data_IF_150292740349
#
_entry.id   IF_150292740349
#
_cell.length_a   1.000
_cell.length_b   1.000
_cell.length_c   1.000
_cell.angle_alpha   90.00
_cell.angle_beta   90.00
_cell.angle_gamma   90.00
#
_symmetry.space_group_name_H-M   'P 1'
#
loop_
_entity.id
_entity.type
_entity.pdbx_description
1 polymer ?
#
# COMPACT_ATOMS: atom_id res chain seq x y z
N UNK A 1 -3.51 58.84 -10.28
CA UNK A 1 -2.46 57.75 -10.46
C UNK A 1 -2.71 56.50 -10.39
N UNK A 2 -2.67 55.44 -10.96
CA UNK A 2 -2.93 53.90 -11.22
C UNK A 2 -2.05 53.24 -10.22
N UNK A 3 -1.98 52.36 -9.31
CA UNK A 3 -1.30 51.51 -9.27
C UNK A 3 -2.31 50.16 -9.01
N UNK A 4 -2.09 49.43 -9.92
CA UNK A 4 -2.51 47.66 -9.94
C UNK A 4 -1.67 47.15 -9.34
N UNK A 5 -2.05 46.12 -8.52
CA UNK A 5 -1.03 44.80 -7.45
C UNK A 5 -1.76 43.95 -7.34
N UNK A 6 -1.99 43.25 -8.47
CA UNK A 6 -1.71 41.52 -8.57
C UNK A 6 -2.06 40.60 -6.99
N UNK A 7 -3.18 40.14 -7.04
CA UNK A 7 -3.88 39.19 -5.88
C UNK A 7 -4.00 37.78 -6.78
N UNK A 8 -3.87 37.46 -8.54
CA UNK A 8 -4.32 36.18 -8.70
C UNK A 8 -2.89 34.92 -8.78
N UNK A 9 -1.84 35.17 -8.28
CA UNK A 9 -0.57 34.10 -8.11
C UNK A 9 -0.58 33.28 -7.07
N UNK A 10 -1.44 33.48 -6.05
CA UNK A 10 -1.06 32.37 -4.71
C UNK A 10 -1.88 31.24 -5.03
N UNK A 11 -3.39 31.16 -5.30
CA UNK A 11 -3.74 30.32 -5.77
C UNK A 11 -3.53 29.05 -6.52
N UNK A 12 -2.68 29.32 -7.48
CA UNK A 12 -2.04 28.64 -8.10
C UNK A 12 -1.02 27.44 -7.92
N UNK A 13 0.22 28.62 -7.46
CA UNK A 13 1.57 27.98 -6.67
C UNK A 13 0.89 26.79 -5.77
N UNK A 14 -0.34 27.01 -5.01
CA UNK A 14 -0.67 26.17 -3.59
C UNK A 14 -1.14 24.73 -4.38
N UNK A 15 -1.80 24.90 -5.58
CA UNK A 15 -2.48 24.01 -6.35
C UNK A 15 -0.97 23.00 -6.66
N UNK A 16 0.01 23.56 -7.54
CA UNK A 16 0.90 23.12 -8.04
C UNK A 16 1.66 22.54 -6.82
N UNK A 17 2.10 22.48 -5.92
CA UNK A 17 2.75 22.21 -4.56
C UNK A 17 2.08 21.11 -4.24
N UNK A 18 0.27 20.82 -4.27
CA UNK A 18 -0.27 19.91 -3.45
C UNK A 18 0.00 18.45 -4.90
N UNK A 19 -0.29 19.05 -6.02
CA UNK A 19 -0.37 17.71 -6.76
C UNK A 19 0.92 17.63 -6.94
N UNK A 20 2.08 17.89 -6.78
CA UNK A 20 3.50 17.32 -6.72
C UNK A 20 3.85 16.77 -5.81
N UNK A 21 3.15 17.09 -4.19
CA UNK A 21 3.29 16.09 -3.37
C UNK A 21 2.62 15.00 -2.89
N UNK A 22 1.30 15.27 -3.72
CA UNK A 22 0.54 13.93 -3.66
C UNK A 22 1.00 12.57 -4.80
N UNK A 23 1.38 13.18 -5.83
CA UNK A 23 2.75 11.89 -6.61
C UNK A 23 3.75 11.85 -6.16
N UNK A 24 4.89 12.23 -5.51
CA UNK A 24 5.91 12.13 -4.84
C UNK A 24 5.06 11.21 -4.03
N UNK A 25 4.18 11.42 -3.05
CA UNK A 25 4.53 10.03 -2.35
C UNK A 25 3.61 9.00 -2.78
N UNK A 26 2.92 9.20 -3.84
CA UNK A 26 2.66 7.90 -4.22
C UNK A 26 3.83 6.74 -5.11
N UNK A 27 4.58 7.63 -5.87
CA UNK A 27 5.88 7.13 -6.17
C UNK A 27 7.01 6.54 -5.24
N UNK A 28 7.21 7.90 -4.10
CA UNK A 28 7.73 7.06 -3.08
C UNK A 28 6.87 5.88 -2.22
N UNK A 29 6.02 5.50 -2.29
CA UNK A 29 5.59 4.45 -1.70
C UNK A 29 5.89 3.41 -2.57
N UNK A 30 5.10 3.38 -3.92
CA UNK A 30 5.28 2.39 -4.73
C UNK A 30 6.63 1.51 -4.66
N UNK A 31 7.77 2.48 -4.99
CA UNK A 31 9.41 2.46 -5.15
C UNK A 31 9.95 1.66 -3.72
N UNK A 32 9.26 2.11 -2.32
CA UNK A 32 9.58 1.48 -0.84
C UNK A 32 8.93 0.63 -0.66
N UNK A 33 7.49 0.30 -1.15
CA UNK A 33 7.13 -1.12 -0.80
C UNK A 33 7.62 -2.33 -1.91
N UNK A 34 8.33 -1.71 -2.71
CA UNK A 34 8.56 -2.91 -4.21
C UNK A 34 10.27 -3.05 -3.49
N UNK A 35 11.27 -2.01 -2.69
CA UNK A 35 12.25 -2.31 -2.27
C UNK A 35 12.06 -3.47 -1.40
N UNK A 36 10.97 -3.12 -0.24
CA UNK A 36 10.75 -4.42 0.87
C UNK A 36 10.75 -5.37 -0.05
N UNK A 37 9.50 -5.68 -0.39
CA UNK A 37 9.27 -7.05 -1.37
C UNK A 37 10.36 -7.59 -1.76
N UNK A 38 11.35 -6.80 -2.33
CA UNK A 38 12.57 -7.44 -3.20
C UNK A 38 14.02 -7.72 -2.03
N UNK A 39 13.73 -6.84 -1.08
CA UNK A 39 14.79 -7.85 0.14
C UNK A 39 13.97 -8.89 0.73
N UNK A 40 13.18 -8.96 1.02
CA UNK A 40 12.58 -10.31 1.36
C UNK A 40 12.62 -11.19 0.83
N UNK A 41 12.20 -11.26 -0.43
CA UNK A 41 12.18 -12.23 -1.60
C UNK A 41 13.83 -12.77 -2.01
N UNK A 42 14.83 -11.74 -2.17
CA UNK A 42 16.13 -12.19 -2.14
C UNK A 42 16.59 -12.51 -0.73
N UNK A 43 16.23 -12.43 0.02
CA UNK A 43 16.65 -13.17 1.31
C UNK A 43 16.14 -14.61 1.64
N UNK A 44 15.16 -15.10 0.86
CA UNK A 44 14.16 -16.24 0.69
C UNK A 44 13.38 -16.30 1.92
N UNK A 45 12.64 -15.30 1.91
CA UNK A 45 11.71 -15.37 3.23
C UNK A 45 10.73 -16.45 2.91
N UNK A 46 10.19 -17.45 4.20
CA UNK A 46 9.33 -18.32 4.20
C UNK A 46 8.35 -17.98 3.48
N UNK A 47 7.46 -19.45 2.83
CA UNK A 47 5.95 -18.82 2.60
C UNK A 47 5.08 -19.28 4.03
N UNK A 48 3.47 -18.66 3.85
CA UNK A 48 2.54 -18.64 5.25
C UNK A 48 2.37 -20.10 5.38
N UNK A 49 2.70 -21.14 4.25
CA UNK A 49 2.63 -22.70 4.85
C UNK A 49 4.12 -23.62 5.08
N UNK A 50 4.96 -22.91 5.16
CA UNK A 50 6.41 -23.21 4.99
C UNK A 50 6.77 -24.03 6.53
N UNK A 51 7.01 -24.83 6.78
CA UNK A 51 7.48 -25.36 8.09
C UNK A 51 8.14 -25.05 9.37
N UNK A 52 7.33 -24.74 10.47
CA UNK A 52 7.95 -23.47 11.43
C UNK A 52 9.16 -23.66 11.99
N UNK A 53 9.93 -24.70 12.12
CA UNK A 53 11.70 -24.59 11.65
C UNK A 53 12.12 -23.56 10.93
N UNK A 54 11.81 -24.10 9.83
CA UNK A 54 12.22 -22.76 8.48
C UNK A 54 12.20 -21.35 9.30
N UNK A 55 10.57 -21.39 9.35
CA UNK A 55 10.73 -20.01 9.88
C UNK A 55 11.02 -19.43 10.28
N UNK A 56 10.97 -20.35 11.96
CA UNK A 56 12.11 -19.93 13.21
C UNK A 56 13.60 -19.81 12.73
N UNK A 57 14.41 -20.55 11.72
CA UNK A 57 15.52 -20.50 11.23
C UNK A 57 16.09 -19.31 10.34
N UNK A 58 14.63 -18.64 9.25
CA UNK A 58 14.90 -17.60 8.62
C UNK A 58 15.09 -16.68 9.57
N UNK A 59 14.14 -16.16 10.38
CA UNK A 59 14.14 -14.87 11.68
C UNK A 59 15.59 -14.82 12.08
N UNK A 60 15.78 -15.87 12.95
CA UNK A 60 17.06 -16.21 13.36
C UNK A 60 18.22 -15.84 12.66
N UNK A 61 18.12 -16.32 11.30
CA UNK A 61 19.32 -16.12 10.38
C UNK A 61 19.62 -14.59 9.83
N UNK A 62 18.42 -14.05 9.45
CA UNK A 62 17.83 -12.35 8.92
C UNK A 62 17.42 -11.37 9.88
N UNK A 63 17.76 -11.18 10.86
CA UNK A 63 17.65 -10.03 11.55
C UNK A 63 17.86 -9.07 10.52
N UNK A 64 18.88 -8.46 10.50
CA UNK A 64 18.99 -7.38 9.78
C UNK A 64 18.03 -7.17 8.27
N UNK A 65 17.53 -7.74 7.55
CA UNK A 65 16.98 -8.18 6.41
C UNK A 65 15.58 -7.35 6.78
N UNK A 66 14.84 -8.00 7.83
CA UNK A 66 14.02 -8.05 8.57
C UNK A 66 13.44 -6.99 8.95
N UNK A 67 14.87 -6.30 10.20
CA UNK A 67 14.55 -4.83 10.21
C UNK A 67 14.74 -3.65 9.54
N UNK A 68 15.03 -3.86 8.57
CA UNK A 68 15.16 -2.82 7.31
C UNK A 68 13.20 -3.28 6.60
N UNK A 69 13.39 -4.32 6.54
CA UNK A 69 11.69 -4.44 5.97
C UNK A 69 10.91 -3.85 6.95
N UNK A 70 10.92 -4.06 8.03
CA UNK A 70 9.90 -3.23 9.31
C UNK A 70 10.21 -1.71 8.95
N UNK A 71 11.53 -1.20 8.79
CA UNK A 71 11.29 0.15 8.97
C UNK A 71 10.74 1.07 7.72
N UNK A 72 10.63 -0.13 6.80
CA UNK A 72 10.46 0.79 5.49
C UNK A 72 7.98 0.91 5.68
N UNK A 73 7.95 -0.36 6.42
CA UNK A 73 6.52 -0.27 7.02
C UNK A 73 6.49 1.26 7.41
N UNK A 74 7.02 1.70 8.43
CA UNK A 74 6.53 2.36 9.54
C UNK A 74 7.25 4.48 8.06
N UNK A 75 8.00 3.78 7.23
CA UNK A 75 7.44 5.20 6.00
C UNK A 75 6.88 4.91 5.00
N UNK A 76 6.37 3.32 4.79
CA UNK A 76 5.19 3.41 3.56
C UNK A 76 3.68 4.07 4.66
N UNK A 77 3.21 3.96 5.54
CA UNK A 77 1.88 4.10 6.34
C UNK A 77 1.86 5.51 5.47
N UNK A 78 2.84 6.65 6.68
CA UNK A 78 2.11 8.22 6.27
C UNK A 78 2.49 8.28 4.96
N UNK A 79 3.48 7.67 4.05
CA UNK A 79 2.95 8.00 2.41
C UNK A 79 2.33 7.85 1.65
N UNK A 80 1.30 6.76 2.29
CA UNK A 80 -0.07 6.05 1.73
C UNK A 80 -0.83 6.82 2.24
N UNK A 81 -0.75 7.15 3.50
CA UNK A 81 -2.13 8.51 4.19
C UNK A 81 -2.14 9.80 3.33
N UNK A 82 -0.90 10.30 2.81
CA UNK A 82 -0.76 11.52 2.21
C UNK A 82 -0.88 10.85 0.98
N UNK A 83 -0.85 9.84 0.57
CA UNK A 83 -1.65 9.73 -0.81
C UNK A 83 -2.95 9.79 -0.95
N UNK A 84 -3.66 8.88 -0.48
CA UNK A 84 -5.05 8.56 -0.29
C UNK A 84 -6.15 9.87 0.04
N UNK A 85 -5.45 10.86 0.93
CA UNK A 85 -5.87 12.10 1.62
C UNK A 85 -5.77 13.46 0.68
N UNK A 86 -4.35 13.38 0.15
CA UNK A 86 -4.14 14.27 -0.84
C UNK A 86 -4.87 14.17 -2.14
N UNK A 87 -4.98 12.56 -2.55
CA UNK A 87 -5.88 12.48 -4.07
C UNK A 87 -7.74 12.79 -3.31
N UNK A 88 -8.21 12.58 -2.50
CA UNK A 88 -9.45 12.88 -1.81
C UNK A 88 -9.46 14.27 -1.81
N UNK A 89 -8.63 15.48 -1.26
CA UNK A 89 -8.53 16.88 -1.53
C UNK A 89 -8.20 16.93 -3.07
N UNK A 90 -7.64 16.65 -3.87
CA UNK A 90 -7.85 16.43 -5.15
C UNK A 90 -9.02 16.36 -6.10
N UNK A 91 -9.82 15.35 -5.28
CA UNK A 91 -10.92 14.79 -6.28
C UNK A 91 -12.20 15.94 -6.05
N UNK A 92 -12.22 16.31 -4.73
CA UNK A 92 -12.94 17.75 -4.14
C UNK A 92 -13.39 18.66 -4.81
N UNK A 93 -12.20 19.03 -5.17
CA UNK A 93 -12.07 21.10 -6.00
C UNK A 93 -12.14 20.57 -7.18
N UNK A 94 -12.51 19.01 -8.04
CA UNK A 94 -12.74 18.77 -9.67
C UNK A 94 -14.66 18.82 -9.67
N UNK A 95 -15.07 19.48 -8.35
CA UNK A 95 -16.78 19.38 -8.85
C UNK A 95 -17.75 17.82 -8.25
N UNK A 96 -17.06 17.27 -6.78
CA UNK A 96 -17.42 16.39 -6.34
C UNK A 96 -17.80 15.09 -6.89
N UNK A 97 -17.52 15.21 -8.42
CA UNK A 97 -17.61 13.85 -9.06
C UNK A 97 -16.45 12.37 -8.50
N UNK A 98 -16.97 11.77 -7.75
CA UNK A 98 -16.38 10.73 -7.02
C UNK A 98 -15.84 11.16 -6.14
N UNK A 99 -16.34 11.48 -5.36
CA UNK A 99 -16.29 12.16 -3.51
C UNK A 99 -16.30 10.76 -3.04
N UNK A 100 -17.30 10.21 -3.01
CA UNK A 100 -17.99 8.85 -2.22
C UNK A 100 -16.83 7.48 -2.37
N UNK A 101 -15.95 7.52 -3.75
CA UNK A 101 -15.26 6.63 -3.62
C UNK A 101 -13.49 7.40 -3.22
N UNK A 102 -13.53 8.37 -3.07
CA UNK A 102 -12.44 8.67 -2.31
C UNK A 102 -12.54 8.99 -0.96
N UNK A 103 -13.78 8.55 -0.54
CA UNK A 103 -13.67 8.62 0.82
C UNK A 103 -13.74 7.05 1.09
N UNK A 104 -14.28 6.49 0.70
CA UNK A 104 -14.14 4.86 0.32
C UNK A 104 -12.33 4.46 0.38
N UNK A 105 -11.81 4.92 -0.72
CA UNK A 105 -10.52 5.38 -0.62
C UNK A 105 -9.73 5.38 0.26
N UNK A 106 -9.93 6.43 1.46
CA UNK A 106 -9.14 7.23 2.31
C UNK A 106 -9.81 5.76 3.55
N UNK A 107 -10.59 6.16 3.92
CA UNK A 107 -11.37 4.83 5.01
C UNK A 107 -10.58 2.95 4.70
N UNK A 108 -10.65 3.04 3.51
CA UNK A 108 -9.85 1.74 3.32
C UNK A 108 -8.12 1.66 3.36
N UNK A 109 -7.93 2.80 3.09
CA UNK A 109 -6.36 2.87 2.94
C UNK A 109 -5.79 3.28 4.77
N UNK A 110 -6.66 3.95 5.59
CA UNK A 110 -6.36 4.05 7.13
C UNK A 110 -6.87 2.34 7.18
N UNK A 111 -7.65 1.90 7.08
CA UNK A 111 -8.34 0.62 7.64
C UNK A 111 -6.93 -0.66 7.10
N UNK A 112 -5.89 -0.23 5.94
CA UNK A 112 -4.77 -1.12 5.50
C UNK A 112 -3.56 -0.40 6.10
N UNK A 113 -3.72 0.40 6.62
CA UNK A 113 -2.48 0.84 7.22
C UNK A 113 -2.68 -0.08 8.82
N UNK A 114 -3.62 0.43 9.27
CA UNK A 114 -3.67 0.03 10.82
C UNK A 114 -3.68 -2.24 10.71
N UNK A 115 -3.94 -2.45 9.98
CA UNK A 115 -3.31 -3.88 9.41
C UNK A 115 -1.88 -4.57 9.16
N UNK A 116 -1.53 -3.34 8.77
CA UNK A 116 0.10 -3.29 8.14
C UNK A 116 0.71 -3.14 9.61
N UNK A 117 0.66 -2.13 10.40
CA UNK A 117 0.65 -2.09 11.48
C UNK A 117 0.82 -3.21 12.66
N UNK A 118 -0.08 -4.20 12.61
CA UNK A 118 -0.52 -4.78 13.10
C UNK A 118 0.49 -6.51 12.46
N UNK A 119 0.14 -6.41 11.39
CA UNK A 119 1.32 -7.09 10.57
C UNK A 119 2.80 -7.24 10.86
N UNK A 120 2.96 -6.35 11.03
CA UNK A 120 4.79 -5.49 11.61
C UNK A 120 5.11 -5.70 12.53
N UNK A 121 4.33 -5.34 13.81
CA UNK A 121 4.21 -5.98 15.29
C UNK A 121 4.72 -7.39 15.21
N UNK A 122 3.78 -8.02 14.87
CA UNK A 122 3.79 -9.60 14.77
C UNK A 122 5.71 -9.97 14.34
N UNK A 123 5.68 -9.44 13.18
CA UNK A 123 7.02 -9.73 12.41
C UNK A 123 8.24 -9.07 13.23
N UNK A 124 8.06 -7.92 13.84
CA UNK A 124 9.09 -7.57 14.99
C UNK A 124 9.23 -8.52 16.04
N UNK A 125 7.97 -9.07 16.70
CA UNK A 125 7.78 -9.90 17.64
C UNK A 125 8.60 -11.30 17.32
N UNK A 126 8.55 -11.90 16.28
CA UNK A 126 8.67 -13.14 15.60
C UNK A 126 10.12 -13.14 15.59
N UNK A 127 11.59 -11.91 14.98
CA UNK A 127 12.33 -11.52 14.98
C UNK A 127 12.82 -11.83 16.16
N UNK A 128 12.46 -10.86 17.17
CA UNK A 128 13.25 -10.96 18.63
C UNK A 128 12.97 -12.09 19.36
N UNK A 129 12.01 -12.89 19.26
CA UNK A 129 11.80 -13.75 19.64
C UNK A 129 12.96 -15.15 19.07
N UNK A 130 12.99 -14.75 17.71
CA UNK A 130 13.81 -16.60 17.25
C UNK A 130 15.15 -16.03 17.77
N UNK A 131 15.88 -15.33 17.87
CA UNK A 131 17.86 -15.47 18.25
C UNK A 131 17.35 -16.07 19.74
N UNK A 132 16.25 -16.07 20.47
CA UNK A 132 16.68 -16.78 21.84
C UNK A 132 16.08 -18.34 22.29
N UNK A 133 15.58 -18.78 20.90
CA UNK A 133 14.94 -20.11 20.33
C UNK A 133 16.10 -21.01 20.07
N UNK A 134 16.06 -22.31 20.21
CA UNK A 134 16.81 -23.36 19.82
C UNK A 134 15.65 -24.25 18.95
N UNK A 135 13.83 -24.39 19.43
CA UNK A 135 13.21 -25.39 18.65
C UNK A 135 12.07 -23.98 18.75
N UNK A 136 11.10 -24.51 17.78
CA UNK A 136 10.08 -23.51 17.73
C UNK A 136 9.10 -23.95 19.03
N UNK A 137 7.89 -22.84 19.33
CA UNK A 137 7.20 -22.84 20.35
C UNK A 137 5.98 -22.73 19.91
N UNK A 138 4.75 -23.20 20.65
CA UNK A 138 3.58 -23.08 20.00
C UNK A 138 3.21 -21.63 19.96
N UNK A 139 3.57 -20.24 20.84
CA UNK A 139 3.57 -19.27 21.20
C UNK A 139 4.21 -18.76 19.64
N UNK A 140 5.15 -18.81 19.42
CA UNK A 140 5.92 -18.54 18.07
C UNK A 140 5.15 -19.07 16.87
N UNK A 141 4.81 -20.25 16.56
CA UNK A 141 3.53 -20.80 15.76
C UNK A 141 2.18 -20.11 15.30
N UNK A 142 1.93 -19.72 16.51
CA UNK A 142 0.39 -18.76 17.11
C UNK A 142 0.86 -17.60 16.46
N UNK A 143 1.77 -16.88 16.58
CA UNK A 143 2.52 -15.50 15.91
C UNK A 143 2.24 -15.42 14.52
N UNK A 144 3.13 -16.45 14.36
CA UNK A 144 3.06 -16.93 12.68
C UNK A 144 1.80 -17.53 11.77
N UNK A 145 0.86 -17.95 12.06
CA UNK A 145 -0.22 -17.85 11.82
C UNK A 145 -1.23 -16.59 12.09
N UNK A 146 -1.39 -15.97 13.04
CA UNK A 146 -1.68 -14.15 13.20
C UNK A 146 -1.28 -13.25 12.07
N UNK A 147 0.00 -13.46 11.72
CA UNK A 147 1.05 -12.53 10.88
C UNK A 147 0.83 -13.08 9.56
N UNK A 148 0.15 -13.99 9.04
CA UNK A 148 -0.40 -14.57 7.56
C UNK A 148 -1.49 -14.48 7.77
N UNK A 149 -2.57 -14.88 8.54
CA UNK A 149 -3.93 -14.44 8.40
C UNK A 149 -3.88 -12.48 8.36
N UNK A 150 -3.23 -12.10 9.71
CA UNK A 150 -3.70 -10.07 9.11
C UNK A 150 -2.76 -9.77 7.90
N UNK A 151 -1.81 -10.66 7.38
CA UNK A 151 -1.53 -9.82 5.93
C UNK A 151 -2.15 -10.47 4.98
N UNK A 152 -3.46 -11.45 4.74
CA UNK A 152 -4.16 -11.96 4.20
C UNK A 152 -5.20 -10.64 3.32
N UNK A 153 -5.68 -10.70 5.36
CA UNK A 153 -6.66 -9.35 5.45
C UNK A 153 -6.19 -8.07 5.00
N UNK A 154 -4.73 -7.80 4.34
CA UNK A 154 -4.70 -6.73 4.21
C UNK A 154 -4.88 -6.54 2.27
N UNK A 155 -5.11 -7.80 1.46
CA UNK A 155 -5.47 -7.73 -0.02
C UNK A 155 -6.36 -7.46 0.02
N UNK A 156 -7.65 -7.63 0.44
CA UNK A 156 -9.07 -6.98 0.34
C UNK A 156 -9.67 -5.75 0.62
N UNK A 157 -8.80 -5.34 1.44
CA UNK A 157 -8.71 -3.74 1.98
C UNK A 157 -7.72 -2.99 0.83
N UNK A 158 -6.27 -3.55 0.29
CA UNK A 158 -5.69 -2.84 -0.55
C UNK A 158 -6.56 -2.57 -1.79
N UNK A 159 -7.39 -3.85 -2.06
CA UNK A 159 -8.50 -4.48 -3.21
C UNK A 159 -9.58 -2.93 -3.62
N UNK A 160 -9.61 -2.40 -2.28
CA UNK A 160 -10.90 -1.56 -1.62
C UNK A 160 -10.32 -0.22 -1.96
N UNK A 161 -8.91 -0.02 -1.46
CA UNK A 161 -8.41 1.47 -1.81
C UNK A 161 -8.16 1.59 -3.18
N UNK A 162 -7.66 0.52 -3.76
CA UNK A 162 -7.21 0.62 -4.96
C UNK A 162 -8.41 1.25 -6.05
N UNK A 163 -9.88 0.26 -5.93
CA UNK A 163 -10.74 0.57 -6.72
C UNK A 163 -11.45 2.03 -6.17
N UNK A 164 -11.66 1.90 -5.17
CA UNK A 164 -11.85 3.44 -4.60
C UNK A 164 -11.07 4.59 -5.30
N UNK A 165 -9.76 4.67 -4.85
CA UNK A 165 -8.38 5.37 -5.81
C UNK A 165 -8.98 5.77 -7.40
N UNK A 166 -8.58 4.87 -7.90
CA UNK A 166 -9.20 4.58 -9.33
C UNK A 166 -10.41 5.20 -9.85
N UNK A 167 -11.72 4.73 -9.37
CA UNK A 167 -12.71 4.96 -9.70
C UNK A 167 -12.97 6.97 -9.01
N UNK A 168 -12.77 7.36 -8.30
CA UNK A 168 -12.31 8.67 -7.60
C UNK A 168 -11.40 10.01 -8.67
N UNK A 169 -10.01 9.02 -8.89
CA UNK A 169 -9.66 9.42 -9.84
C UNK A 169 -9.98 9.93 -11.23
N UNK A 170 -10.50 8.74 -11.77
CA UNK A 170 -10.87 8.67 -13.09
C UNK A 170 -12.53 9.57 -13.44
N UNK A 171 -13.69 9.68 -11.97
CA UNK A 171 -15.04 10.64 -12.37
C UNK A 171 -14.06 11.82 -12.22
N UNK A 172 -13.62 12.85 -11.39
CA UNK A 172 -13.05 13.78 -11.20
C UNK A 172 -11.64 14.19 -12.77
N UNK A 173 -11.48 13.53 -13.48
CA UNK A 173 -11.09 14.11 -14.97
C UNK A 173 -9.50 13.78 -14.36
N UNK A 174 -9.04 13.49 -13.54
CA UNK A 174 -7.64 13.02 -12.91
C UNK A 174 -7.13 11.95 -13.80
N UNK A 175 -7.51 10.80 -14.32
CA UNK A 175 -7.07 9.67 -14.90
C UNK A 175 -8.02 9.82 -16.00
N UNK A 176 -7.08 8.56 -17.29
CA UNK A 176 -7.65 8.01 -18.30
C UNK A 176 -8.25 6.97 -17.77
N UNK A 177 -9.06 6.65 -19.39
CA UNK A 177 -10.09 5.56 -18.90
C UNK A 177 -9.17 4.05 -18.24
N UNK A 178 -7.79 3.61 -19.47
CA UNK A 178 -6.84 2.51 -19.04
C UNK A 178 -6.67 1.98 -17.32
N UNK A 179 -6.42 3.20 -16.73
CA UNK A 179 -6.41 3.58 -15.03
C UNK A 179 -7.35 3.36 -14.55
N UNK A 180 -8.56 3.75 -15.11
CA UNK A 180 -9.78 2.98 -14.71
C UNK A 180 -10.11 1.44 -13.84
N UNK A 181 -9.64 0.63 -15.75
CA UNK A 181 -9.79 -0.19 -16.18
C UNK A 181 -8.52 -1.02 -14.97
N UNK A 182 -7.86 -0.79 -15.07
CA UNK A 182 -6.56 -1.20 -14.27
C UNK A 182 -6.85 -1.37 -12.84
N UNK A 183 -7.31 0.02 -12.22
CA UNK A 183 -8.16 -0.27 -10.61
C UNK A 183 -9.46 -1.11 -10.71
N UNK A 184 -10.07 -0.98 -11.51
CA UNK A 184 -10.71 -2.59 -11.22
C UNK A 184 -10.66 -3.45 -11.44
N UNK A 185 -9.57 -3.97 -12.56
CA UNK A 185 -9.33 -5.21 -12.72
C UNK A 185 -8.28 -5.76 -11.58
N UNK A 186 -7.33 -4.90 -11.42
CA UNK A 186 -6.15 -5.17 -10.23
C UNK A 186 -6.95 -5.28 -8.81
N UNK A 187 -8.13 -4.20 -8.47
CA UNK A 187 -8.39 -4.39 -7.14
C UNK A 187 -9.59 -5.14 -6.44
N UNK A 188 -10.13 -5.87 -8.31
CA UNK A 188 -10.56 -7.31 -7.91
C UNK A 188 -10.27 -8.73 -7.64
N UNK A 189 -9.21 -8.55 -8.26
CA UNK A 189 -8.25 -9.54 -7.90
C UNK A 189 -7.28 -9.63 -6.62
N UNK A 190 -7.48 -8.61 -6.03
CA UNK A 190 -7.03 -8.20 -4.44
C UNK A 190 -8.06 -8.83 -3.31
N UNK A 191 -9.67 -8.36 -4.00
CA UNK A 191 -10.87 -8.73 -3.26
C UNK A 191 -10.97 -10.12 -3.52
N UNK A 192 -10.63 -10.82 -4.87
CA UNK A 192 -10.58 -12.25 -4.45
C UNK A 192 -10.07 -13.22 -4.44
N UNK A 193 -8.33 -13.14 -4.12
CA UNK A 193 -7.61 -13.42 -3.09
C UNK A 193 -7.77 -13.16 -1.70
N UNK A 194 -8.34 -12.04 -1.25
CA UNK A 194 -9.17 -11.28 0.30
C UNK A 194 -9.61 -12.61 0.58
N UNK A 195 -11.13 -13.20 -0.37
CA UNK A 195 -11.74 -13.91 0.26
C UNK A 195 -11.62 -15.49 0.75
N UNK A 196 -10.39 -15.88 0.30
CA UNK A 196 -9.65 -17.17 0.51
C UNK A 196 -8.42 -16.49 1.27
N UNK A 197 -9.02 -15.58 2.71
CA UNK A 197 -7.95 -15.29 3.70
C UNK A 197 -7.49 -16.38 4.89
N UNK A 198 -8.45 -17.56 4.70
CA UNK A 198 -7.95 -18.37 5.46
C UNK A 198 -6.96 -19.69 4.33
N UNK A 199 -7.49 -19.74 3.47
CA UNK A 199 -6.54 -20.24 2.76
C UNK A 199 -5.15 -19.92 2.60
N UNK A 200 -4.70 -18.27 2.04
CA UNK A 200 -3.77 -18.28 1.88
C UNK A 200 -2.69 -18.04 3.16
N UNK A 201 -3.43 -18.27 4.09
CA UNK A 201 -2.82 -18.06 5.68
C UNK A 201 -2.24 -19.46 5.95
N UNK A 202 -3.13 -20.39 5.54
CA UNK A 202 -2.09 -21.58 5.46
C UNK A 202 -1.77 -22.30 3.95
N UNK A 203 -0.95 -20.85 3.18
CA UNK A 203 0.33 -21.22 2.29
C UNK A 203 -0.70 -21.60 0.74
N UNK A 204 -1.49 -21.15 0.32
CA UNK A 204 -1.65 -21.79 -0.60
C UNK A 204 -1.61 -20.06 -1.59
N UNK A 205 -1.70 -21.42 -3.22
CA UNK A 205 -0.94 -20.37 -4.21
C UNK A 205 -2.18 -19.32 -4.29
N UNK A 206 -3.89 -19.02 -3.87
CA UNK A 206 -3.96 -17.94 -4.31
C UNK A 206 -3.72 -16.47 -4.01
N UNK A 207 -2.53 -16.53 -2.90
CA UNK A 207 -1.61 -15.36 -2.99
C UNK A 207 -0.95 -14.80 -4.29
N UNK A 208 -0.73 -15.89 -5.41
CA UNK A 208 -0.09 -15.28 -6.65
C UNK A 208 -1.41 -14.24 -7.55
N UNK A 209 -2.91 -14.70 -6.67
CA UNK A 209 -3.36 -13.89 -8.07
C UNK A 209 -3.64 -12.08 -7.21
N UNK A 210 -3.54 -11.93 -5.94
CA UNK A 210 -3.02 -11.08 -4.79
C UNK A 210 -1.78 -10.50 -5.12
N UNK A 211 -0.83 -10.99 -5.82
CA UNK A 211 0.33 -10.98 -6.37
C UNK A 211 0.20 -9.65 -7.57
N UNK A 212 -0.45 -10.41 -8.49
CA UNK A 212 -0.89 -9.99 -9.53
C UNK A 212 -2.28 -8.54 -9.75
N UNK A 213 -2.67 -8.38 -8.86
CA UNK A 213 -3.80 -7.02 -8.11
C UNK A 213 -2.36 -6.16 -7.79
N UNK A 214 -1.67 -6.66 -6.73
CA UNK A 214 -0.31 -5.60 -6.39
C UNK A 214 0.31 -4.93 -7.46
N UNK A 215 0.56 -5.98 -7.91
CA UNK A 215 1.45 -5.55 -9.16
C UNK A 215 0.60 -4.23 -10.00
N UNK A 216 -0.66 -4.63 -10.75
CA UNK A 216 -1.40 -3.30 -11.06
C UNK A 216 -1.76 -2.35 -9.94
N UNK A 217 -1.34 -2.76 -9.04
CA UNK A 217 -1.58 -1.38 -8.15
C UNK A 217 -0.44 -0.66 -7.82
N UNK A 218 1.31 -1.00 -7.83
CA UNK A 218 1.91 -0.28 -8.48
C UNK A 218 2.13 0.20 -9.72
N UNK A 219 1.80 -0.34 -10.59
CA UNK A 219 1.61 0.59 -11.71
C UNK A 219 0.84 1.41 -11.66
N UNK A 220 -0.14 1.24 -11.11
CA UNK A 220 -1.31 2.55 -11.11
C UNK A 220 -1.12 3.91 -10.13
N UNK A 221 -0.29 3.71 -9.05
CA UNK A 221 0.54 4.16 -7.75
C UNK A 221 1.60 5.36 -9.08
N UNK A 222 2.14 4.40 -9.82
CA UNK A 222 3.53 5.22 -10.44
C UNK A 222 2.81 6.03 -11.61
N UNK A 223 1.84 5.55 -12.63
CA UNK A 223 1.32 6.33 -13.37
C UNK A 223 0.57 7.34 -13.07
N UNK A 224 -0.33 7.44 -12.31
CA UNK A 224 -0.76 8.20 -11.43
C UNK A 224 0.35 9.52 -10.99
N UNK A 225 1.19 9.38 -9.99
CA UNK A 225 2.45 9.74 -9.50
C UNK A 225 3.41 10.40 -10.34
N UNK A 226 3.54 9.96 -11.18
CA UNK A 226 4.29 10.51 -12.80
C UNK A 226 3.37 12.01 -13.22
N UNK A 227 2.12 11.51 -13.57
CA UNK A 227 1.13 12.48 -14.24
C UNK A 227 0.57 13.45 -13.10
N UNK A 228 0.61 13.78 -12.03
CA UNK A 228 0.42 14.28 -10.46
C UNK A 228 1.77 15.02 -10.73
N UNK A 229 2.22 14.30 -10.52
CA UNK A 229 4.28 15.23 -10.64
C UNK A 229 4.16 16.73 -12.33
N UNK A 230 3.52 15.71 -13.10
CA UNK A 230 4.29 16.34 -14.53
C UNK A 230 2.91 17.43 -14.28
N UNK A 231 1.99 17.81 -13.89
CA UNK A 231 0.40 18.71 -14.14
C UNK A 231 0.79 19.84 -13.77
N UNK A 232 2.16 20.24 -14.33
CA UNK A 232 2.28 21.59 -14.43
C UNK A 232 0.97 22.33 -15.53
N UNK A 233 1.66 24.13 -15.33
CA UNK A 233 0.75 24.97 -15.77
C UNK A 233 0.24 25.00 -16.86
N UNK A 234 -1.45 24.79 -17.17
CA UNK A 234 -2.14 24.76 -18.72
C UNK A 234 -2.46 26.34 -18.54
#
# INVERSE_FOLDING_TARGET
MRSPQNTATTPARSRFGRGRLVGTAAIAFAVSVAIENAVLAGTGAPTFGAPIEEVLAYYAANRDPVAIASSQVALNLPLLLVFVTGLHGLVQRQGEAGADWSRLAVAAGATLSAIFVLVNVLQIGLVLSADGLAEPTPAFELVWHVHAAAFALALPTLGTTFIGAALAAHASGLTPPWQRLLGLVGGSLLLAAGLGSLAIADGSELIFVGLLGFAAWLVWLLATGVRLVRSGPR
#
